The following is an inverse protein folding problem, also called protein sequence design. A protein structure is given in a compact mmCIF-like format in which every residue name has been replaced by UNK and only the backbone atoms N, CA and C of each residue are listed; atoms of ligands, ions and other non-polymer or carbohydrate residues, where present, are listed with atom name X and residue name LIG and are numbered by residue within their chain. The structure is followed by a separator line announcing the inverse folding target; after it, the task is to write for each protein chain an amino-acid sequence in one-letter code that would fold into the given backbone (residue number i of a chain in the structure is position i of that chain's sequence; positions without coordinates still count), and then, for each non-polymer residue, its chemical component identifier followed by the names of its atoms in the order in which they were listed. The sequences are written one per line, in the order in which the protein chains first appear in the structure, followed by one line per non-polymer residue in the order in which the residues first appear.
data_IF_440159908459
#
_entry.id   IF_440159908459
#
_cell.length_a   1.000
_cell.length_b   1.000
_cell.length_c   1.000
_cell.angle_alpha   90.00
_cell.angle_beta   90.00
_cell.angle_gamma   90.00
#
_symmetry.space_group_name_H-M   'P 1'
#
loop_
_entity.id
_entity.type
_entity.pdbx_description
1 polymer ?
#
# COMPACT_ATOMS: atom_id res chain seq x y z
N UNK A 1 0.30 -21.31 1.66
CA UNK A 1 0.59 -20.50 0.75
C UNK A 1 0.36 -19.06 -0.06
N UNK A 2 0.67 -18.26 -0.93
CA UNK A 2 -0.22 -16.97 -1.41
C UNK A 2 -0.82 -16.85 -2.37
N UNK A 3 -1.85 -16.46 -2.56
CA UNK A 3 -2.69 -16.59 -3.45
C UNK A 3 -2.41 -15.25 -4.92
N UNK A 4 -2.45 -15.41 -6.14
CA UNK A 4 -1.66 -14.83 -6.87
C UNK A 4 -2.71 -14.37 -7.91
N UNK A 5 -3.23 -12.61 -7.66
CA UNK A 5 -3.76 -11.95 -8.81
C UNK A 5 -2.93 -11.79 -9.97
N UNK A 6 -3.52 -12.90 -11.09
CA UNK A 6 -2.44 -12.43 -12.22
C UNK A 6 -3.07 -11.76 -13.66
N UNK A 7 -2.72 -10.86 -14.03
CA UNK A 7 -2.88 -9.51 -14.69
C UNK A 7 -2.42 -9.94 -16.49
N UNK A 8 -3.36 -10.18 -17.23
CA UNK A 8 -2.77 -10.00 -18.52
C UNK A 8 -2.11 -9.13 -18.88
N UNK A 9 -0.57 -8.52 -19.43
CA UNK A 9 0.06 -7.57 -19.96
C UNK A 9 -0.09 -6.52 -20.53
N UNK A 10 -1.81 -5.98 -19.93
CA UNK A 10 -2.60 -4.53 -20.45
C UNK A 10 -2.31 -3.47 -19.47
N UNK A 11 -2.22 -2.25 -19.85
CA UNK A 11 -1.91 -1.50 -19.06
C UNK A 11 -2.24 0.26 -19.50
N UNK A 12 -2.52 0.82 -18.90
CA UNK A 12 -2.89 2.45 -19.20
C UNK A 12 -2.74 2.66 -20.72
N UNK A 13 -3.51 2.08 -21.38
CA UNK A 13 -3.43 2.48 -23.31
C UNK A 13 -4.71 1.85 -23.50
N UNK A 14 -4.84 2.39 -24.75
CA UNK A 14 -6.07 1.77 -25.32
C UNK A 14 -5.09 0.70 -26.90
N UNK A 15 -5.96 -0.37 -27.15
CA UNK A 15 -5.18 -1.30 -27.72
C UNK A 15 -5.74 -1.54 -28.85
N UNK A 16 -4.82 -1.84 -29.87
CA UNK A 16 -5.80 -2.08 -31.23
C UNK A 16 -6.89 -3.24 -31.15
N UNK A 17 -7.65 -3.18 -32.12
CA UNK A 17 -8.89 -4.14 -32.56
C UNK A 17 -8.87 -4.56 -33.82
N UNK A 18 -7.54 -5.07 -34.59
CA UNK A 18 -7.56 -5.62 -35.89
C UNK A 18 -7.31 -6.85 -36.27
N UNK A 19 -7.78 -7.67 -36.71
CA UNK A 19 -7.51 -9.54 -36.52
C UNK A 19 -6.57 -9.69 -36.15
N UNK A 20 -5.78 -9.71 -36.85
CA UNK A 20 -4.08 -9.85 -36.58
C UNK A 20 -3.53 -9.24 -35.04
N UNK A 21 -3.54 -8.43 -34.78
CA UNK A 21 -3.31 -7.86 -33.20
C UNK A 21 -3.96 -8.62 -32.06
N UNK A 22 -5.75 -9.18 -32.43
CA UNK A 22 -6.97 -10.23 -31.62
C UNK A 22 -6.20 -11.64 -31.79
N UNK A 23 -5.89 -11.52 -33.01
CA UNK A 23 -5.40 -13.21 -33.06
C UNK A 23 -4.04 -13.71 -32.38
N UNK A 24 -3.17 -12.22 -31.84
CA UNK A 24 -1.78 -12.66 -31.81
C UNK A 24 -1.98 -12.34 -30.01
N UNK A 25 -2.97 -11.38 -29.42
CA UNK A 25 -3.60 -11.45 -28.38
C UNK A 25 -3.73 -13.11 -27.80
N UNK A 26 -4.81 -13.63 -28.34
CA UNK A 26 -5.60 -14.87 -28.04
C UNK A 26 -4.22 -15.87 -28.01
N UNK A 27 -3.56 -15.93 -28.73
CA UNK A 27 -2.09 -17.01 -28.90
C UNK A 27 -1.58 -17.06 -27.65
N UNK A 28 -1.56 -15.93 -27.53
CA UNK A 28 -0.14 -15.33 -26.48
C UNK A 28 -1.53 -15.93 -24.77
N UNK A 29 -2.78 -15.20 -24.74
CA UNK A 29 -3.26 -15.64 -23.63
C UNK A 29 -3.75 -17.36 -23.43
N UNK A 30 -3.82 -17.59 -24.65
CA UNK A 30 -3.71 -19.36 -24.28
C UNK A 30 -2.53 -19.69 -23.94
N UNK A 31 -1.27 -19.78 -24.66
CA UNK A 31 -0.49 -20.12 -23.95
C UNK A 31 0.57 -19.87 -22.65
N UNK A 32 -0.45 -18.67 -22.03
CA UNK A 32 0.36 -18.03 -20.75
C UNK A 32 -1.11 -18.91 -19.92
N UNK A 33 -2.10 -18.82 -20.18
CA UNK A 33 -2.91 -19.71 -19.34
C UNK A 33 -2.42 -21.37 -19.19
N UNK A 34 -2.76 -21.83 -20.46
CA UNK A 34 -2.25 -23.16 -20.42
C UNK A 34 -0.76 -23.45 -19.51
N UNK A 35 -0.14 -22.81 -19.51
CA UNK A 35 1.21 -22.81 -18.74
C UNK A 35 1.02 -22.42 -17.40
N UNK A 36 0.02 -21.29 -16.65
CA UNK A 36 0.24 -21.52 -15.29
C UNK A 36 -1.42 -22.23 -14.73
N UNK A 37 -2.13 -22.47 -15.30
CA UNK A 37 -3.49 -22.76 -14.84
C UNK A 37 -3.40 -24.16 -13.78
N UNK A 38 -2.74 -25.07 -14.36
CA UNK A 38 -1.94 -25.72 -13.00
C UNK A 38 -1.80 -25.36 -11.63
N UNK A 39 -1.41 -24.19 -11.36
CA UNK A 39 -0.94 -23.68 -10.65
C UNK A 39 -1.98 -23.63 -9.20
N UNK A 40 -2.82 -23.46 -8.34
CA UNK A 40 -3.43 -24.06 -7.50
C UNK A 40 -3.56 -22.75 -6.55
N UNK A 41 -2.20 -21.73 -6.92
CA UNK A 41 -2.35 -20.68 -6.25
C UNK A 41 -3.08 -18.94 -7.03
N UNK A 42 -3.15 -19.27 -8.20
CA UNK A 42 -3.85 -18.57 -9.00
C UNK A 42 -5.45 -18.66 -8.78
N UNK A 43 -6.02 -17.11 -8.24
CA UNK A 43 -7.10 -17.32 -7.67
C UNK A 43 -7.79 -16.40 -8.49
N UNK A 44 -7.33 -15.14 -9.55
CA UNK A 44 -7.93 -14.43 -10.48
C UNK A 44 -7.21 -14.10 -11.79
N UNK A 45 -7.84 -13.86 -13.02
CA UNK A 45 -7.12 -13.62 -13.91
C UNK A 45 -7.69 -12.17 -13.70
N UNK A 46 -6.88 -11.31 -14.44
CA UNK A 46 -7.40 -10.25 -15.18
C UNK A 46 -6.92 -9.44 -16.33
N UNK A 47 -8.33 -8.87 -16.65
CA UNK A 47 -7.61 -8.43 -18.39
C UNK A 47 -6.28 -6.98 -18.27
N UNK A 48 -6.49 -6.40 -17.62
CA UNK A 48 -6.26 -4.82 -17.80
C UNK A 48 -5.67 -4.37 -16.63
N UNK A 49 -5.01 -3.29 -16.56
CA UNK A 49 -4.88 -2.18 -15.68
C UNK A 49 -5.43 -0.90 -15.99
N UNK A 50 -6.08 -0.17 -15.07
CA UNK A 50 -6.30 1.14 -15.53
C UNK A 50 -7.02 1.62 -16.72
N UNK A 51 -7.58 0.67 -17.57
CA UNK A 51 -8.41 1.04 -19.19
C UNK A 51 -9.65 1.02 -18.48
N UNK A 52 -10.41 0.67 -18.57
CA UNK A 52 -11.43 1.27 -18.25
C UNK A 52 -11.86 2.85 -16.96
N UNK A 53 -10.77 2.72 -15.93
CA UNK A 53 -11.03 4.11 -15.27
C UNK A 53 -10.65 5.36 -16.11
N UNK A 54 -9.65 5.15 -16.78
CA UNK A 54 -8.98 5.79 -17.54
C UNK A 54 -9.73 6.43 -18.78
N UNK A 55 -10.69 5.70 -19.41
CA UNK A 55 -11.88 5.47 -20.30
C UNK A 55 -12.70 6.21 -19.95
N UNK A 56 -12.74 6.15 -18.68
CA UNK A 56 -14.75 7.01 -18.10
C UNK A 56 -13.79 7.74 -17.38
N UNK A 57 -12.74 8.22 -16.58
CA UNK A 57 -12.63 9.24 -15.90
C UNK A 57 -11.26 10.38 -15.63
N UNK A 58 -9.76 9.57 -16.78
CA UNK A 58 -9.15 10.54 -17.36
C UNK A 58 -8.89 11.39 -18.32
N UNK A 59 -10.70 11.95 -18.78
CA UNK A 59 -10.24 12.12 -20.21
C UNK A 59 -10.11 12.02 -21.04
N UNK A 60 -9.53 10.55 -21.62
CA UNK A 60 -9.34 9.95 -22.69
C UNK A 60 -10.07 10.16 -24.09
N UNK A 61 -11.26 10.27 -23.84
CA UNK A 61 -12.52 10.01 -24.55
C UNK A 61 -12.08 11.79 -25.35
N UNK A 62 -11.81 12.53 -24.91
CA UNK A 62 -12.07 14.03 -25.18
C UNK A 62 -11.21 14.47 -26.21
N UNK A 63 -10.32 13.46 -26.62
CA UNK A 63 -9.44 13.75 -27.73
C UNK A 63 -10.04 12.63 -29.02
N UNK A 64 -10.91 12.33 -29.02
CA UNK A 64 -11.37 10.95 -30.15
C UNK A 64 -13.07 11.91 -30.38
N UNK A 65 -13.15 12.20 -32.03
CA UNK A 65 -14.69 11.73 -31.91
C UNK A 65 -15.46 10.75 -31.77
N UNK A 66 -16.48 10.74 -31.62
CA UNK A 66 -17.77 9.85 -30.90
C UNK A 66 -17.34 9.02 -32.05
N UNK A 67 -17.61 9.04 -33.40
CA UNK A 67 -16.94 7.47 -34.13
C UNK A 67 -15.53 6.95 -34.05
N UNK A 68 -14.68 8.07 -33.49
CA UNK A 68 -13.32 6.82 -33.19
C UNK A 68 -13.52 6.75 -31.46
N UNK A 69 -14.49 7.11 -30.62
CA UNK A 69 -14.91 6.99 -29.16
C UNK A 69 -15.74 5.26 -29.54
N UNK A 70 -16.09 4.88 -30.35
CA UNK A 70 -17.26 3.77 -30.64
C UNK A 70 -16.21 2.51 -31.31
N UNK A 71 -15.15 2.47 -31.66
CA UNK A 71 -14.56 2.17 -32.66
C UNK A 71 -13.43 1.55 -31.60
N UNK A 72 -12.94 2.38 -30.75
CA UNK A 72 -11.71 2.50 -29.68
C UNK A 72 -12.48 1.40 -28.51
N UNK A 73 -13.46 2.15 -28.08
CA UNK A 73 -14.07 1.09 -27.16
C UNK A 73 -14.65 -0.38 -27.53
N UNK A 74 -14.85 -0.28 -28.75
CA UNK A 74 -15.41 -2.04 -29.29
C UNK A 74 -14.23 -2.92 -29.76
N UNK A 75 -12.69 -2.29 -29.96
CA UNK A 75 -11.73 -2.68 -29.76
C UNK A 75 -11.13 -3.27 -28.31
N UNK A 76 -11.68 -2.26 -26.95
CA UNK A 76 -11.26 -3.08 -25.66
C UNK A 76 -12.58 -3.92 -25.40
N UNK A 77 -13.94 -3.91 -25.78
CA UNK A 77 -14.61 -4.56 -25.52
C UNK A 77 -14.49 -6.12 -26.20
N UNK A 78 -13.72 -6.12 -27.58
CA UNK A 78 -13.03 -7.12 -28.12
C UNK A 78 -12.33 -7.73 -27.59
N UNK A 79 -11.45 -7.07 -26.65
CA UNK A 79 -10.28 -8.00 -25.76
C UNK A 79 -10.11 -8.14 -24.56
N UNK A 80 -11.24 -7.57 -23.86
CA UNK A 80 -11.64 -7.31 -22.33
C UNK A 80 -12.64 -8.04 -22.18
N UNK A 81 -14.02 -8.14 -22.56
CA UNK A 81 -15.09 -8.90 -22.35
C UNK A 81 -15.63 -9.60 -23.05
N UNK A 82 -14.73 -10.17 -24.41
CA UNK A 82 -14.66 -11.20 -25.28
C UNK A 82 -13.27 -12.26 -25.47
N UNK A 83 -12.42 -11.48 -25.85
CA UNK A 83 -11.48 -12.62 -26.35
C UNK A 83 -11.24 -13.12 -24.82
N UNK A 84 -10.00 -12.62 -23.92
CA UNK A 84 -9.97 -12.97 -22.68
C UNK A 84 -10.80 -14.21 -22.19
N UNK A 85 -12.18 -13.69 -21.85
CA UNK A 85 -12.93 -14.47 -20.91
C UNK A 85 -13.31 -15.86 -21.78
N UNK A 86 -13.30 -15.86 -23.03
CA UNK A 86 -13.31 -17.04 -23.78
C UNK A 86 -11.91 -18.29 -23.35
N UNK A 87 -10.84 -17.42 -23.38
CA UNK A 87 -10.06 -17.88 -23.35
C UNK A 87 -9.93 -18.96 -21.88
N UNK A 88 -9.67 -18.12 -20.65
CA UNK A 88 -10.56 -18.56 -19.54
C UNK A 88 -11.13 -19.62 -19.64
N UNK A 89 -12.70 -19.03 -20.04
CA UNK A 89 -13.59 -20.05 -19.74
C UNK A 89 -13.07 -21.41 -20.84
N UNK A 90 -12.58 -21.75 -21.70
CA UNK A 90 -11.97 -22.63 -22.78
C UNK A 90 -11.27 -23.35 -21.79
N UNK A 91 -10.34 -22.79 -21.16
CA UNK A 91 -8.98 -23.52 -20.99
C UNK A 91 -8.04 -24.02 -19.49
N UNK A 92 -9.37 -23.51 -18.53
CA UNK A 92 -9.53 -23.52 -17.31
C UNK A 92 -10.73 -24.50 -16.79
N UNK A 93 -10.88 -24.60 -15.36
CA UNK A 93 -11.50 -25.26 -14.63
C UNK A 93 -12.58 -24.60 -14.03
N UNK A 94 -13.11 -23.70 -14.84
CA UNK A 94 -13.82 -22.04 -13.54
C UNK A 94 -13.24 -21.16 -13.18
N UNK A 95 -12.05 -20.63 -13.53
CA UNK A 95 -11.30 -19.60 -12.83
C UNK A 95 -11.77 -18.37 -13.20
N UNK A 96 -12.01 -17.61 -12.12
CA UNK A 96 -12.20 -16.39 -12.23
C UNK A 96 -11.40 -15.40 -12.90
N UNK A 97 -12.34 -14.50 -13.96
CA UNK A 97 -12.33 -13.64 -14.68
C UNK A 97 -12.77 -12.35 -14.40
N UNK A 98 -11.31 -11.32 -13.91
CA UNK A 98 -11.66 -9.53 -13.94
C UNK A 98 -11.50 -9.05 -14.65
N UNK A 99 -12.27 -8.00 -15.67
CA UNK A 99 -12.07 -7.50 -16.96
C UNK A 99 -10.61 -6.31 -16.94
N UNK A 100 -10.68 -5.64 -15.92
CA UNK A 100 -10.39 -4.19 -15.62
C UNK A 100 -10.31 -3.96 -14.40
N UNK A 101 -8.82 -3.49 -13.90
CA UNK A 101 -8.74 -2.95 -12.18
C UNK A 101 -8.45 -1.41 -12.07
N UNK A 102 -8.92 -0.72 -11.22
CA UNK A 102 -10.43 -1.06 -10.79
C UNK A 102 -11.49 -1.05 -11.32
N UNK A 103 -12.52 -1.72 -10.99
CA UNK A 103 -13.77 -1.77 -11.62
C UNK A 103 -14.81 -2.33 -10.25
N UNK A 104 -16.06 -1.38 -10.19
CA UNK A 104 -16.93 -1.87 -10.29
C UNK A 104 -17.96 -3.09 -9.99
N UNK A 105 -17.72 -3.92 -11.66
CA UNK A 105 -18.43 -5.43 -11.27
C UNK A 105 -17.75 -5.28 -12.94
N UNK A 106 -17.94 -6.84 -13.23
CA UNK A 106 -17.66 -7.57 -14.94
C UNK A 106 -17.78 -7.16 -15.77
N UNK A 107 -19.22 -6.19 -16.18
CA UNK A 107 -20.24 -5.92 -16.51
C UNK A 107 -19.81 -4.91 -17.69
N UNK A 108 -20.21 -4.55 -19.27
CA UNK A 108 -20.06 -3.95 -19.88
C UNK A 108 -21.31 -2.40 -19.10
N UNK A 109 -20.90 -1.82 -18.56
CA UNK A 109 -21.34 -0.69 -18.18
C UNK A 109 -21.14 0.65 -18.22
N UNK A 110 -21.87 1.58 -17.05
CA UNK A 110 -20.72 3.11 -16.07
C UNK A 110 -20.62 2.08 -14.87
N UNK A 111 -19.19 2.38 -14.94
CA UNK A 111 -18.60 1.75 -13.55
C UNK A 111 -17.68 2.98 -12.45
N UNK A 112 -17.97 3.08 -11.23
CA UNK A 112 -17.75 3.87 -10.54
C UNK A 112 -15.91 4.03 -10.60
N UNK A 113 -15.53 5.16 -10.92
CA UNK A 113 -13.79 4.96 -10.73
C UNK A 113 -13.10 4.89 -9.40
N UNK A 114 -13.82 4.75 -8.00
CA UNK A 114 -13.58 4.53 -7.41
C UNK A 114 -14.41 4.07 -6.57
N UNK A 115 -14.82 3.01 -6.47
CA UNK A 115 -15.65 2.04 -6.19
C UNK A 115 -15.50 1.50 -4.65
N UNK A 116 -16.39 2.15 -3.74
CA UNK A 116 -16.43 1.86 -2.00
C UNK A 116 -17.47 0.37 -1.80
N UNK A 117 -18.23 0.12 -1.98
CA UNK A 117 -19.12 -0.84 -2.13
C UNK A 117 -18.78 -2.33 -2.36
N UNK A 118 -18.39 -2.04 -3.63
CA UNK A 118 -18.07 -3.32 -4.87
C UNK A 118 -17.17 -3.43 -5.65
N UNK A 119 -16.60 -4.56 -6.01
CA UNK A 119 -15.43 -4.88 -6.76
C UNK A 119 -13.98 -4.07 -6.06
N UNK A 120 -13.07 -3.71 -7.01
CA UNK A 120 -12.07 -3.17 -6.18
C UNK A 120 -11.58 -1.58 -6.09
N UNK A 121 -11.10 -1.56 -5.87
CA UNK A 121 -10.23 0.27 -5.75
C UNK A 121 -8.94 0.30 -5.80
N UNK A 122 -8.34 1.39 -7.05
CA UNK A 122 -6.95 2.01 -6.84
C UNK A 122 -7.32 3.27 -6.02
N UNK A 123 -6.34 3.67 -5.37
CA UNK A 123 -6.23 4.75 -4.05
C UNK A 123 -5.13 5.29 -3.82
N UNK A 124 -5.03 6.39 -5.25
CA UNK A 124 -4.17 7.06 -5.45
C UNK A 124 -4.19 8.82 -4.79
N UNK A 125 -5.22 9.52 -4.13
CA UNK A 125 -5.29 10.27 -3.34
C UNK A 125 -4.31 10.72 -2.34
N UNK A 126 -3.44 9.95 -1.54
CA UNK A 126 -2.51 9.93 -1.35
C UNK A 126 -1.01 9.87 -2.52
N UNK A 127 -0.33 10.44 -2.92
CA UNK A 127 0.30 10.70 -4.02
C UNK A 127 0.40 11.60 -4.83
N UNK A 128 -0.69 11.42 -5.62
CA UNK A 128 -1.30 11.76 -7.02
C UNK A 128 -1.98 13.41 -6.82
N UNK A 129 -2.82 13.20 -5.70
CA UNK A 129 -3.80 14.27 -5.51
C UNK A 129 -3.23 15.13 -4.01
N UNK A 130 -2.07 14.99 -3.50
CA UNK A 130 -1.28 15.57 -2.51
C UNK A 130 -2.34 15.07 -1.07
N UNK A 131 -3.19 14.29 -0.96
CA UNK A 131 -3.85 14.14 0.24
C UNK A 131 -2.99 13.73 1.60
N UNK A 132 -3.09 13.83 2.52
CA UNK A 132 -2.30 13.31 3.38
C UNK A 132 -2.51 11.84 3.74
N UNK A 133 -1.60 11.68 4.61
CA UNK A 133 -1.25 10.31 5.21
C UNK A 133 -2.85 10.23 5.50
N UNK A 134 -3.56 10.64 6.74
CA UNK A 134 -4.60 10.39 7.27
C UNK A 134 -5.91 9.87 6.01
N UNK A 135 -5.68 10.30 5.27
CA UNK A 135 -7.19 10.36 4.16
C UNK A 135 -6.83 8.56 3.75
N UNK A 136 -6.08 7.78 4.19
CA UNK A 136 -5.99 6.23 3.72
C UNK A 136 -6.90 5.86 4.78
N UNK A 137 -7.34 6.43 5.75
CA UNK A 137 -8.10 6.14 7.15
C UNK A 137 -9.94 6.17 6.93
N UNK A 138 -9.97 6.78 5.79
CA UNK A 138 -11.44 7.19 5.17
C UNK A 138 -11.93 6.85 3.80
N UNK A 139 -10.81 6.55 3.54
CA UNK A 139 -10.98 5.55 1.66
C UNK A 139 -10.71 4.39 1.65
N UNK A 140 -12.04 3.68 1.87
CA UNK A 140 -11.69 2.15 2.36
C UNK A 140 -13.02 1.58 1.31
N UNK A 141 -12.02 0.29 0.37
CA UNK A 141 -12.97 -0.15 -0.67
C UNK A 141 -13.35 -1.66 0.23
N UNK A 142 -13.96 -2.50 -0.53
CA UNK A 142 -14.14 -3.69 -0.41
C UNK A 142 -12.75 -4.42 -0.67
N UNK A 143 -12.08 -3.97 -1.62
CA UNK A 143 -10.83 -4.78 -1.90
C UNK A 143 -9.76 -3.59 -2.47
N UNK A 144 -9.08 -3.07 -2.02
CA UNK A 144 -7.97 -1.89 -2.80
C UNK A 144 -6.74 -2.59 -3.32
N UNK A 145 -7.38 -3.29 -4.44
CA UNK A 145 -6.33 -3.81 -5.33
C UNK A 145 -5.12 -3.30 -6.19
N UNK A 146 -4.67 -1.54 -5.52
CA UNK A 146 -3.77 -0.77 -5.62
C UNK A 146 -3.52 0.45 -5.10
N UNK A 147 -2.75 0.98 -3.87
CA UNK A 147 -1.88 1.81 -3.57
C UNK A 147 -0.76 1.86 -3.45
N UNK A 148 -0.08 3.39 -3.33
CA UNK A 148 1.53 3.58 -3.19
C UNK A 148 1.53 4.87 -2.98
N UNK A 149 2.88 4.42 -1.90
CA UNK A 149 4.05 5.96 -1.99
C UNK A 149 5.36 5.83 -2.59
N UNK A 150 6.12 6.84 -2.78
CA UNK A 150 7.46 6.66 -3.77
C UNK A 150 8.37 7.04 -2.07
N UNK A 151 9.62 6.48 -2.25
CA UNK A 151 10.86 6.57 -1.65
C UNK A 151 12.28 6.65 -2.60
N UNK A 152 13.13 6.97 -2.44
CA UNK A 152 14.44 6.62 -2.85
C UNK A 152 14.76 5.38 -2.23
N UNK A 153 15.54 4.28 -3.45
CA UNK A 153 16.12 3.09 -3.11
C UNK A 153 17.60 3.51 -2.06
N UNK A 154 18.17 2.59 -1.41
CA UNK A 154 19.14 2.51 -0.73
C UNK A 154 20.21 3.38 -1.41
N UNK A 155 20.97 3.67 -0.10
CA UNK A 155 22.18 5.00 -1.04
C UNK A 155 22.90 4.90 -1.75
N UNK A 156 23.49 2.99 -1.31
CA UNK A 156 24.37 2.14 -2.30
C UNK A 156 23.43 1.67 -3.82
N UNK A 157 22.49 1.56 -3.21
CA UNK A 157 21.96 1.64 -5.11
C UNK A 157 22.22 3.01 -5.87
N UNK A 158 21.80 4.04 -5.08
CA UNK A 158 21.91 5.81 -5.62
C UNK A 158 23.50 5.63 -6.55
N UNK A 159 24.70 5.33 -6.02
CA UNK A 159 26.13 5.56 -5.87
C UNK A 159 26.33 4.53 -7.01
N UNK A 160 25.20 3.49 -7.41
CA UNK A 160 25.67 2.79 -9.00
C UNK A 160 25.61 3.62 -10.18
N UNK A 161 24.79 5.13 -9.83
CA UNK A 161 24.24 5.54 -11.15
C UNK A 161 24.87 6.60 -11.13
N UNK A 162 25.62 7.74 -9.71
CA UNK A 162 25.47 9.08 -9.27
C UNK A 162 27.02 8.68 -8.96
N UNK A 163 27.64 10.24 -9.18
CA UNK A 163 28.81 11.20 -8.99
C UNK A 163 28.61 12.04 -7.66
N UNK A 164 29.36 12.39 -7.12
CA UNK A 164 29.19 13.52 -5.99
C UNK A 164 28.76 14.50 -6.07
N UNK A 165 28.62 14.93 -7.24
CA UNK A 165 28.15 16.21 -7.76
C UNK A 165 26.63 15.97 -8.54
N UNK A 166 26.05 15.02 -8.30
CA UNK A 166 24.82 14.47 -8.17
C UNK A 166 24.22 14.08 -7.11
N UNK A 167 24.50 14.07 -5.84
CA UNK A 167 24.26 14.42 -4.69
C UNK A 167 23.53 15.64 -4.14
N UNK A 168 22.17 15.48 -5.21
CA UNK A 168 21.07 16.55 -4.81
C UNK A 168 19.94 15.95 -5.38
N UNK A 169 18.75 15.69 -4.80
CA UNK A 169 17.05 15.20 -5.61
C UNK A 169 16.81 15.45 -6.79
N UNK A 170 16.93 17.06 -7.12
CA UNK A 170 16.99 17.47 -8.11
C UNK A 170 18.10 17.99 -9.65
N UNK A 171 18.86 16.92 -9.11
CA UNK A 171 20.29 16.95 -10.12
C UNK A 171 19.97 15.92 -11.49
N UNK A 172 19.56 16.69 -12.45
CA UNK A 172 19.87 15.60 -13.82
C UNK A 172 19.75 14.15 -13.63
N UNK A 173 21.18 13.77 -13.45
CA UNK A 173 21.37 11.96 -12.71
C UNK A 173 19.71 11.68 -12.24
N UNK A 174 19.13 12.40 -10.98
CA UNK A 174 18.54 12.05 -10.31
C UNK A 174 17.49 11.92 -10.68
N UNK A 175 17.18 13.24 -11.20
CA UNK A 175 15.74 13.17 -12.47
C UNK A 175 15.50 12.02 -13.33
N UNK A 176 16.30 12.01 -14.06
CA UNK A 176 16.52 10.85 -15.04
C UNK A 176 16.20 9.70 -14.14
N UNK A 177 16.35 9.14 -13.24
CA UNK A 177 15.87 7.72 -12.35
C UNK A 177 14.93 8.50 -11.59
N UNK A 178 13.73 8.99 -12.17
CA UNK A 178 12.10 9.62 -11.67
C UNK A 178 11.58 9.52 -13.03
N UNK A 179 10.55 8.41 -12.82
CA UNK A 179 9.49 8.18 -13.83
C UNK A 179 7.94 9.00 -13.99
N UNK A 180 7.95 9.39 -12.12
CA UNK A 180 6.87 10.18 -11.67
C UNK A 180 6.63 11.19 -12.39
N UNK A 181 7.13 11.95 -12.73
CA UNK A 181 7.63 13.53 -13.12
C UNK A 181 7.86 14.23 -12.12
N UNK A 182 7.01 14.76 -10.99
CA UNK A 182 6.82 15.33 -10.08
C UNK A 182 7.36 14.40 -8.66
N UNK A 183 7.42 13.15 -8.54
CA UNK A 183 8.25 12.15 -7.35
C UNK A 183 9.23 12.76 -6.72
N UNK A 184 10.21 13.36 -7.19
CA UNK A 184 11.43 14.06 -6.32
C UNK A 184 10.98 14.91 -5.15
N UNK A 185 10.16 15.69 -5.57
CA UNK A 185 9.85 16.97 -5.08
C UNK A 185 8.22 16.85 -4.17
N UNK A 186 7.75 15.79 -4.79
CA UNK A 186 6.44 15.05 -4.15
C UNK A 186 7.31 14.88 -3.10
N UNK A 187 8.04 13.41 -2.65
CA UNK A 187 8.77 13.79 -2.12
C UNK A 187 9.20 14.52 -0.43
N UNK A 188 9.79 15.19 -1.11
CA UNK A 188 10.39 16.43 -0.39
C UNK A 188 9.27 17.31 0.46
N UNK A 189 8.20 17.56 0.05
CA UNK A 189 6.99 18.13 0.14
C UNK A 189 6.23 17.29 0.83
N UNK A 190 6.04 15.86 0.85
CA UNK A 190 5.06 14.89 2.14
C UNK A 190 6.04 15.09 3.29
N UNK A 191 7.33 14.26 2.93
CA UNK A 191 8.50 14.72 4.00
C UNK A 191 8.31 16.15 5.07
N UNK A 192 8.20 17.15 4.80
CA UNK A 192 8.02 18.38 4.95
C UNK A 192 6.56 18.62 6.03
N UNK A 193 5.63 17.73 5.84
CA UNK A 193 4.61 17.65 6.59
C UNK A 193 4.25 17.04 7.86
N UNK A 194 5.43 15.76 7.21
CA UNK A 194 5.56 14.86 8.95
C UNK A 194 6.87 14.97 9.55
N UNK A 195 7.57 15.19 9.08
CA UNK A 195 9.29 15.18 9.66
C UNK A 195 9.96 16.47 9.45
N UNK A 196 11.09 16.60 9.70
CA UNK A 196 12.05 17.86 9.33
C UNK A 196 12.79 17.26 7.85
N UNK A 197 12.80 17.68 7.47
CA UNK A 197 13.36 17.74 5.58
C UNK A 197 15.15 17.89 5.90
N UNK A 198 15.75 16.63 6.43
CA UNK A 198 17.35 16.82 5.83
C UNK A 198 17.86 17.37 4.77
N UNK A 199 19.17 18.37 5.28
CA UNK A 199 19.80 18.98 4.13
C UNK A 199 20.75 17.90 3.83
N UNK A 200 21.48 16.54 4.60
CA UNK A 200 22.16 15.77 4.43
C UNK A 200 21.46 14.83 3.05
N UNK A 201 22.62 14.84 1.92
CA UNK A 201 21.67 14.05 0.78
C UNK A 201 21.45 12.80 1.11
N UNK A 202 22.26 11.78 2.20
CA UNK A 202 22.34 10.27 2.68
C UNK A 202 21.01 10.17 3.46
N UNK A 203 20.78 11.20 4.11
CA UNK A 203 19.77 11.36 5.48
C UNK A 203 18.58 11.50 4.37
N UNK A 204 18.73 12.10 3.88
CA UNK A 204 17.61 12.54 2.63
C UNK A 204 16.82 11.43 2.02
N UNK A 205 17.83 10.11 1.74
CA UNK A 205 17.26 8.86 0.60
C UNK A 205 17.04 8.62 1.96
N UNK A 206 17.35 8.24 3.25
CA UNK A 206 17.06 7.45 4.62
C UNK A 206 15.51 7.90 4.76
N UNK A 207 15.35 8.87 4.79
CA UNK A 207 14.15 9.24 5.32
C UNK A 207 13.11 9.37 4.55
N UNK A 208 13.66 9.36 3.00
CA UNK A 208 12.19 9.15 2.19
C UNK A 208 11.63 8.10 2.06
N UNK A 209 12.93 6.74 2.84
CA UNK A 209 12.25 5.08 2.70
C UNK A 209 11.22 4.95 4.34
N UNK A 210 11.66 6.08 5.26
CA UNK A 210 10.83 6.19 6.79
C UNK A 210 9.50 6.42 6.07
N UNK A 211 9.46 7.60 5.45
CA UNK A 211 8.28 8.20 4.85
C UNK A 211 7.46 7.18 4.04
N UNK A 212 7.82 6.67 3.31
CA UNK A 212 6.67 5.46 2.67
C UNK A 212 6.53 4.33 3.71
N UNK A 213 7.57 4.05 4.26
CA UNK A 213 7.39 3.09 5.27
C UNK A 213 5.69 3.13 5.84
N UNK A 214 6.10 4.42 6.95
CA UNK A 214 4.73 5.01 7.61
C UNK A 214 3.64 5.25 6.35
N UNK A 215 3.52 6.27 5.43
CA UNK A 215 2.23 6.04 4.31
C UNK A 215 2.06 5.00 4.35
N UNK A 216 2.64 3.57 3.85
CA UNK A 216 2.26 2.06 3.68
C UNK A 216 1.47 1.86 4.96
N UNK A 217 2.20 1.51 5.86
CA UNK A 217 1.81 1.41 7.45
C UNK A 217 0.32 1.69 7.45
N UNK A 218 -0.10 2.68 7.63
CA UNK A 218 -1.23 3.32 7.90
C UNK A 218 -2.58 3.15 7.33
N UNK A 219 -1.78 2.73 5.43
CA UNK A 219 -3.02 2.34 4.74
C UNK A 219 -3.03 0.60 5.07
N UNK A 220 -2.35 -0.08 4.99
CA UNK A 220 -2.25 -1.44 5.57
C UNK A 220 -2.52 -2.16 6.71
N UNK A 221 -2.74 -1.14 7.43
CA UNK A 221 -3.16 -1.34 8.85
C UNK A 221 -4.54 -0.78 8.90
N UNK A 222 -4.94 0.21 8.62
CA UNK A 222 -6.09 0.89 8.02
C UNK A 222 -6.74 -0.76 6.96
N UNK A 223 -6.28 -1.07 6.33
CA UNK A 223 -7.57 -1.88 5.40
C UNK A 223 -7.93 -3.14 6.35
N UNK A 224 -6.91 -3.67 7.16
CA UNK A 224 -6.71 -4.87 7.96
C UNK A 224 -7.78 -4.29 9.54
N UNK A 225 -7.95 -3.48 10.06
CA UNK A 225 -8.88 -2.83 10.65
C UNK A 225 -10.01 -2.81 9.98
N UNK A 226 -10.49 -2.81 9.25
CA UNK A 226 -11.89 -3.00 8.76
C UNK A 226 -12.43 -4.03 8.00
N UNK A 227 -11.56 -5.12 8.32
CA UNK A 227 -11.94 -6.62 7.83
C UNK A 227 -13.24 -7.13 8.83
N UNK A 228 -14.08 -7.43 8.13
CA UNK A 228 -14.27 -8.53 7.22
C UNK A 228 -14.79 -7.55 6.02
N UNK A 229 -14.83 -6.01 5.96
CA UNK A 229 -15.34 -4.92 5.08
C UNK A 229 -14.58 -4.72 4.06
N UNK A 230 -12.80 -4.69 4.33
CA UNK A 230 -11.99 -4.85 2.91
C UNK A 230 -11.22 -6.07 3.40
N UNK A 231 -11.16 -7.23 2.49
CA UNK A 231 -10.65 -8.31 2.26
C UNK A 231 -9.10 -8.10 1.28
N UNK A 232 -8.66 -7.04 1.14
CA UNK A 232 -7.94 -7.02 -0.06
C UNK A 232 -6.75 -5.73 0.17
N UNK A 233 -5.72 -5.84 0.38
CA UNK A 233 -4.69 -4.57 0.43
C UNK A 233 -3.05 -5.16 -0.78
N UNK A 234 -3.39 -4.84 -1.93
CA UNK A 234 -2.21 -4.80 -2.67
C UNK A 234 -1.59 -3.61 -2.65
N UNK A 235 0.33 -3.73 -2.66
CA UNK A 235 0.67 -2.36 -2.58
C UNK A 235 1.71 -2.57 -4.05
N UNK A 236 1.20 -1.18 -4.66
CA UNK A 236 2.22 -0.75 -5.71
C UNK A 236 3.52 -0.19 -5.19
N UNK A 237 4.50 -0.84 -5.52
CA UNK A 237 4.78 -1.98 -6.11
C UNK A 237 6.11 -2.80 -5.34
N UNK A 238 6.25 -4.46 -5.20
CA UNK A 238 6.96 -5.03 -4.85
C UNK A 238 8.48 -4.79 -5.67
N UNK A 239 8.78 -4.70 -6.63
CA UNK A 239 10.15 -5.07 -7.15
C UNK A 239 10.19 -3.53 -8.00
N UNK A 240 11.66 -3.06 -8.53
CA UNK A 240 12.19 -2.57 -9.83
C UNK A 240 12.60 -3.46 -10.65
N UNK A 241 12.74 -2.74 -12.17
CA UNK A 241 13.23 -3.24 -13.13
C UNK A 241 14.59 -2.80 -13.40
N UNK A 242 15.07 -1.83 -12.56
CA UNK A 242 16.26 -0.65 -12.84
C UNK A 242 16.29 0.16 -11.87
N UNK A 243 17.51 0.48 -11.71
CA UNK A 243 17.68 1.73 -10.31
C UNK A 243 16.77 2.53 -11.09
N UNK A 244 16.22 3.13 -9.64
CA UNK A 244 14.97 4.11 -9.69
C UNK A 244 14.35 4.67 -8.31
N UNK A 245 13.84 6.06 -8.43
CA UNK A 245 13.03 6.25 -6.78
C UNK A 245 11.73 5.68 -7.83
N UNK A 246 11.00 4.83 -6.70
CA UNK A 246 10.00 3.98 -7.03
C UNK A 246 9.44 3.94 -5.60
N UNK A 247 7.73 3.41 -6.12
CA UNK A 247 7.32 3.03 -5.26
C UNK A 247 6.91 1.60 -4.27
N UNK A 248 8.32 0.87 -5.14
CA UNK A 248 9.15 -0.37 -4.51
C UNK A 248 9.41 -0.44 -3.30
N UNK A 249 9.43 -1.71 -2.37
CA UNK A 249 9.54 -2.35 -1.30
C UNK A 249 10.90 -2.60 -1.03
N UNK A 250 11.31 -3.29 -2.76
CA UNK A 250 12.72 -4.09 -2.99
C UNK A 250 13.08 -3.16 -4.04
N UNK A 251 14.21 -2.46 -4.00
CA UNK A 251 15.21 -2.10 -4.90
C UNK A 251 15.72 -2.71 -5.99
N UNK A 252 16.13 -2.18 -7.30
CA UNK A 252 16.82 -3.02 -8.34
C UNK A 252 17.48 -3.91 -7.91
N UNK A 253 18.23 -4.00 -7.12
CA UNK A 253 19.93 -4.88 -6.77
C UNK A 253 18.98 -5.79 -5.99
N UNK A 254 17.76 -5.79 -5.44
CA UNK A 254 17.52 -6.68 -4.31
C UNK A 254 17.26 -6.33 -2.73
N UNK A 255 17.75 -4.93 -2.92
CA UNK A 255 17.90 -4.80 -1.17
C UNK A 255 16.57 -4.06 -0.68
N UNK A 256 16.16 -4.59 0.53
CA UNK A 256 14.89 -4.41 0.88
C UNK A 256 14.97 -2.60 1.76
N UNK A 257 14.05 -2.06 1.40
CA UNK A 257 13.58 -0.67 1.77
C UNK A 257 13.03 -0.66 3.49
N UNK A 258 12.52 0.41 4.25
CA UNK A 258 12.01 0.43 5.03
C UNK A 258 10.62 -0.23 5.16
N UNK A 259 9.93 0.19 4.23
CA UNK A 259 8.61 -0.13 3.53
C UNK A 259 8.03 -1.69 4.04
N UNK A 260 9.66 -2.69 3.52
CA UNK A 260 9.29 -4.19 4.00
C UNK A 260 9.01 -4.64 5.17
N UNK A 261 10.34 -4.24 5.78
CA UNK A 261 10.04 -4.39 6.88
C UNK A 261 8.65 -3.97 8.03
N UNK A 262 7.89 -2.67 7.73
CA UNK A 262 6.50 -2.40 8.17
C UNK A 262 5.47 -3.16 7.46
N UNK A 263 5.21 -3.90 5.75
CA UNK A 263 4.62 -4.25 5.65
C UNK A 263 4.80 -5.98 6.24
N UNK A 264 5.78 -6.60 7.02
CA UNK A 264 6.19 -7.63 7.66
C UNK A 264 4.87 -7.71 8.38
N UNK A 265 5.61 -6.70 9.62
CA UNK A 265 4.41 -6.35 10.55
C UNK A 265 2.86 -6.23 10.26
N UNK A 266 2.78 -5.49 8.89
CA UNK A 266 1.15 -5.21 8.97
C UNK A 266 0.26 -6.79 8.97
N UNK A 267 1.20 -7.06 7.78
CA UNK A 267 0.73 -7.93 7.57
C UNK A 267 1.01 -9.72 8.33
N UNK A 268 1.54 -9.18 9.66
CA UNK A 268 1.68 -10.72 11.30
C UNK A 268 0.11 -11.40 11.02
N UNK A 269 0.28 -12.30 11.36
CA UNK A 269 -0.71 -13.71 11.57
C UNK A 269 -1.60 -12.85 12.83
N UNK A 270 -1.24 -12.02 13.87
CA UNK A 270 -1.68 -11.02 14.44
C UNK A 270 -1.70 -9.58 14.31
N UNK A 271 -1.98 -8.69 14.54
CA UNK A 271 -1.74 -7.69 13.98
C UNK A 271 -2.18 -6.88 15.17
N UNK A 272 -1.41 -6.00 16.14
CA UNK A 272 -1.50 -5.13 17.10
C UNK A 272 -1.46 -3.75 16.24
N UNK A 273 -2.85 -3.16 16.24
CA UNK A 273 -2.92 -1.77 15.87
C UNK A 273 -3.77 -0.37 16.39
N UNK A 274 -2.53 0.18 17.16
CA UNK A 274 -3.27 1.44 17.62
C UNK A 274 -3.62 2.82 17.11
N UNK A 275 -5.16 3.38 17.06
CA UNK A 275 -5.50 4.38 16.37
C UNK A 275 -6.20 5.25 17.39
N UNK A 276 -5.81 6.59 17.15
CA UNK A 276 -6.39 7.97 18.11
C UNK A 276 -7.88 8.21 16.92
N UNK A 277 -8.99 8.00 17.75
CA UNK A 277 -10.41 8.24 17.45
C UNK A 277 -10.96 9.39 18.39
N UNK A 278 -11.80 10.49 18.02
CA UNK A 278 -11.80 11.67 18.70
C UNK A 278 -11.66 11.69 20.38
N UNK A 279 -10.23 11.94 20.57
CA UNK A 279 -9.11 11.97 21.64
C UNK A 279 -9.76 10.63 22.19
N UNK A 280 -9.47 9.40 21.92
CA UNK A 280 -9.73 7.92 22.39
C UNK A 280 -8.45 7.40 21.38
N UNK A 281 -7.35 6.94 22.16
CA UNK A 281 -6.37 5.92 21.76
C UNK A 281 -7.44 4.44 21.68
N UNK A 282 -7.73 3.85 20.74
CA UNK A 282 -8.21 2.13 20.43
C UNK A 282 -6.97 1.68 19.93
N UNK A 283 -6.95 0.11 20.61
CA UNK A 283 -6.30 -0.63 20.25
C UNK A 283 -6.90 -2.01 19.96
N UNK A 284 -7.02 -1.98 18.15
CA UNK A 284 -7.31 -3.27 17.24
C UNK A 284 -6.27 -4.48 17.40
N UNK A 285 -6.92 -5.52 17.33
CA UNK A 285 -6.15 -6.94 17.38
C UNK A 285 -7.32 -7.14 15.91
N UNK A 286 -5.96 -7.58 15.20
CA UNK A 286 -6.64 -8.39 13.56
C UNK A 286 -6.18 -9.36 14.07
N UNK A 287 -6.53 -10.46 13.61
CA UNK A 287 -6.33 -11.87 13.55
C UNK A 287 -6.32 -12.58 12.11
N UNK A 288 -5.72 -13.21 11.78
CA UNK A 288 -5.81 -14.58 10.32
C UNK A 288 -6.19 -15.74 11.12
N UNK A 289 -5.92 -15.89 12.22
CA UNK A 289 -5.76 -16.93 12.92
C UNK A 289 -7.06 -17.62 12.56
N UNK A 290 -6.87 -19.64 12.22
CA UNK A 290 -8.13 -19.82 12.21
C UNK A 290 -9.06 -20.50 13.87
N UNK A 291 -7.92 -20.03 14.60
CA UNK A 291 -8.46 -20.47 16.27
C UNK A 291 -7.94 -18.95 17.25
N UNK A 292 -9.30 -19.29 17.79
CA UNK A 292 -8.81 -18.34 18.99
C UNK A 292 -7.53 -18.18 19.79
N UNK A 293 -7.03 -16.89 20.28
CA UNK A 293 -5.81 -17.15 20.94
C UNK A 293 -6.28 -15.99 22.11
N UNK A 294 -5.21 -16.56 22.68
CA UNK A 294 -5.13 -15.81 24.28
C UNK A 294 -3.73 -15.12 24.77
N UNK A 295 -3.56 -14.12 25.30
CA UNK A 295 -2.35 -13.39 25.70
C UNK A 295 -2.79 -12.57 26.65
N UNK A 296 -1.33 -11.74 26.83
CA UNK A 296 -1.37 -10.37 27.60
C UNK A 296 -1.31 -9.28 26.64
N UNK A 297 -1.82 -8.07 27.02
CA UNK A 297 -1.52 -6.85 26.43
C UNK A 297 -0.72 -6.11 27.44
N UNK A 298 0.21 -5.59 27.19
CA UNK A 298 0.99 -4.24 27.32
C UNK A 298 0.61 -3.25 26.69
N UNK A 299 0.09 -2.16 27.44
CA UNK A 299 0.45 -0.30 26.77
C UNK A 299 0.95 0.14 27.97
N UNK A 300 1.69 0.92 27.11
CA UNK A 300 2.86 1.55 28.15
C UNK A 300 3.41 2.71 27.49
N UNK A 301 3.19 4.20 28.30
CA UNK A 301 3.21 5.54 27.53
C UNK A 301 4.54 5.77 28.22
N UNK A 302 5.67 6.17 27.36
CA UNK A 302 6.87 6.13 27.58
C UNK A 302 7.38 7.50 26.93
N UNK A 303 8.12 8.19 28.26
CA UNK A 303 9.28 9.57 27.81
C UNK A 303 9.59 9.38 26.78
N UNK A 304 10.23 10.43 26.07
CA UNK A 304 10.87 10.31 24.71
C UNK A 304 12.46 10.67 24.76
N UNK A 305 12.76 11.20 26.34
CA UNK A 305 13.96 11.57 27.01
C UNK A 305 14.29 10.61 27.58
N UNK A 306 13.99 9.47 27.17
CA UNK A 306 14.31 8.11 28.60
C UNK A 306 14.06 8.15 29.78
N UNK A 307 13.07 8.85 30.40
CA UNK A 307 13.17 9.34 31.70
C UNK A 307 11.77 8.12 32.71
N UNK A 308 11.89 7.24 31.73
CA UNK A 308 11.22 5.91 32.11
C UNK A 308 9.63 6.20 31.94
N UNK A 309 8.60 5.50 32.42
CA UNK A 309 7.31 4.87 32.02
C UNK A 309 6.61 6.01 33.34
N UNK A 310 6.01 7.01 31.65
CA UNK A 310 4.19 7.74 32.12
C UNK A 310 3.49 6.77 33.01
N UNK A 311 2.80 5.76 31.94
CA UNK A 311 1.68 4.77 32.75
C UNK A 311 1.87 3.52 32.43
N UNK A 312 1.51 2.76 32.65
CA UNK A 312 1.34 1.08 31.96
C UNK A 312 -0.06 0.52 32.44
N UNK A 313 -0.63 -0.14 31.40
CA UNK A 313 -1.59 -0.87 31.48
C UNK A 313 -1.29 -2.70 31.26
N UNK A 314 -1.54 -3.53 31.91
CA UNK A 314 -1.62 -4.75 31.09
C UNK A 314 -3.44 -5.28 31.74
N UNK A 315 -3.33 -6.20 30.54
CA UNK A 315 -4.74 -6.93 30.65
C UNK A 315 -4.48 -8.15 29.76
N UNK A 316 -5.17 -9.03 30.07
CA UNK A 316 -5.58 -10.81 29.84
C UNK A 316 -6.51 -10.37 28.17
N UNK A 317 -5.83 -10.92 27.62
CA UNK A 317 -6.91 -11.10 26.49
C UNK A 317 -7.28 -11.95 25.58
N UNK A 318 -8.14 -12.65 25.18
CA UNK A 318 -8.59 -13.43 24.35
C UNK A 318 -9.08 -12.82 22.69
N UNK A 319 -8.59 -13.24 21.67
CA UNK A 319 -8.56 -12.33 20.15
C UNK A 319 -9.27 -13.76 19.67
N UNK A 320 -10.68 -13.35 19.44
CA UNK A 320 -11.31 -14.57 18.31
C UNK A 320 -10.61 -14.77 17.18
N UNK A 321 -11.05 -15.96 16.50
CA UNK A 321 -10.21 -16.54 14.89
C UNK A 321 -10.94 -15.11 14.00
N UNK A 322 -9.74 -15.13 12.81
CA UNK A 322 -10.17 -14.69 11.68
C UNK A 322 -11.40 -13.03 11.94
N UNK A 323 -10.45 -12.35 12.77
CA UNK A 323 -11.20 -10.77 13.48
C UNK A 323 -10.65 -9.98 13.24
N UNK A 324 -11.16 -8.57 13.08
CA UNK A 324 -10.63 -7.42 13.17
C UNK A 324 -11.47 -6.57 14.71
N UNK A 325 -11.19 -6.42 16.20
CA UNK A 325 -11.83 -6.07 16.68
C UNK A 325 -11.26 -5.12 17.83
N UNK A 326 -11.61 -4.12 18.55
CA UNK A 326 -11.07 -3.22 19.44
C UNK A 326 -10.96 -4.04 20.98
N UNK A 327 -10.14 -3.90 21.37
CA UNK A 327 -9.07 -4.89 22.98
C UNK A 327 -9.16 -4.35 23.72
N UNK A 328 -8.87 -2.93 23.58
CA UNK A 328 -8.55 -1.88 25.08
C UNK A 328 -8.68 -0.33 23.79
N UNK A 329 -9.10 0.47 24.78
CA UNK A 329 -9.44 2.09 24.72
C UNK A 329 -9.35 2.79 26.13
N UNK A 330 -8.83 4.24 25.85
CA UNK A 330 -8.74 4.98 26.77
C UNK A 330 -8.46 6.39 26.32
N UNK A 331 -8.89 7.27 26.78
CA UNK A 331 -8.83 8.74 26.69
C UNK A 331 -7.57 9.11 26.72
N UNK A 332 -6.98 10.59 25.64
CA UNK A 332 -5.50 10.78 25.25
C UNK A 332 -5.26 11.09 26.61
N UNK A 333 -5.62 11.85 26.97
CA UNK A 333 -5.68 12.83 28.24
C UNK A 333 -5.80 11.82 29.70
N UNK A 334 -6.35 10.88 30.08
CA UNK A 334 -5.83 10.34 30.85
C UNK A 334 -4.65 8.77 30.97
N UNK A 335 -4.37 9.03 29.13
CA UNK A 335 -2.57 8.20 28.97
C UNK A 335 -1.86 9.34 29.27
N UNK A 336 -2.09 10.52 28.82
CA UNK A 336 -0.70 11.82 29.15
C UNK A 336 -0.57 11.68 30.74
N UNK A 337 -1.49 11.24 31.47
CA UNK A 337 -1.04 11.79 33.07
C UNK A 337 -0.03 13.20 33.10
N UNK A 338 -0.28 14.29 32.36
CA UNK A 338 -0.11 15.78 32.26
C UNK A 338 1.00 15.62 31.30
N UNK A 339 1.30 14.73 30.85
CA UNK A 339 2.69 15.20 29.69
C UNK A 339 1.90 15.34 28.65
N UNK A 340 2.86 15.98 27.60
CA UNK A 340 2.46 16.93 26.20
C UNK A 340 2.20 15.80 25.10
N UNK A 341 1.80 15.50 24.02
CA UNK A 341 1.48 14.57 23.12
C UNK A 341 2.81 14.57 22.30
N UNK A 342 3.80 15.66 22.13
CA UNK A 342 5.29 15.72 21.89
C UNK A 342 6.11 14.73 23.02
N UNK A 343 5.71 14.75 23.84
CA UNK A 343 6.81 14.15 24.67
C UNK A 343 6.46 12.83 24.47
N UNK A 344 5.82 12.28 24.21
CA UNK A 344 5.29 10.82 24.94
C UNK A 344 5.29 10.07 23.44
N UNK A 345 6.05 8.01 23.64
CA UNK A 345 5.27 7.35 22.57
C UNK A 345 4.38 6.49 23.31
N UNK A 346 3.41 5.94 22.80
CA UNK A 346 2.52 4.78 23.15
C UNK A 346 3.34 3.38 22.36
N UNK A 347 3.20 2.66 23.62
CA UNK A 347 4.16 1.21 23.50
C UNK A 347 3.28 0.54 23.15
N UNK A 348 2.99 -0.50 22.74
CA UNK A 348 2.14 -1.62 22.76
C UNK A 348 2.45 -2.97 22.51
N UNK A 349 2.62 -4.04 23.31
CA UNK A 349 2.85 -5.22 23.13
C UNK A 349 2.03 -6.34 23.73
N UNK A 350 1.74 -6.92 22.41
CA UNK A 350 0.23 -8.54 22.83
C UNK A 350 1.99 -9.45 22.92
N UNK A 351 1.58 -10.38 24.36
CA UNK A 351 2.10 -11.59 24.14
C UNK A 351 1.51 -12.77 24.21
N UNK A 352 1.59 -13.70 23.21
CA UNK A 352 0.66 -14.67 23.04
C UNK A 352 0.97 -15.95 24.04
N UNK A 353 0.09 -16.85 24.40
CA UNK A 353 0.62 -18.00 25.40
C UNK A 353 1.86 -18.83 24.82
N UNK A 354 2.29 -18.68 23.33
CA UNK A 354 3.87 -19.35 23.09
C UNK A 354 4.58 -18.40 23.58
N UNK A 355 4.71 -16.97 24.02
CA UNK A 355 5.55 -16.38 24.23
C UNK A 355 5.97 -15.65 22.92
N UNK A 356 4.94 -15.50 21.20
CA UNK A 356 5.57 -14.95 20.60
C UNK A 356 4.86 -13.27 20.85
N UNK A 357 5.78 -12.06 20.09
CA UNK A 357 5.52 -11.09 20.31
C UNK A 357 4.86 -9.77 19.32
N UNK A 358 3.78 -9.45 19.51
CA UNK A 358 3.52 -8.73 18.37
C UNK A 358 3.56 -6.85 19.03
N UNK A 359 3.70 -5.72 18.71
CA UNK A 359 3.94 -4.92 19.01
C UNK A 359 3.95 -3.94 17.82
N UNK A 360 3.49 -2.28 18.76
CA UNK A 360 3.80 -1.59 17.26
C UNK A 360 3.50 -0.28 18.47
N UNK A 361 4.50 0.34 17.73
CA UNK A 361 4.34 2.13 18.64
C UNK A 361 3.31 3.15 18.23
N UNK A 362 2.49 4.34 18.52
CA UNK A 362 1.81 5.04 17.97
C UNK A 362 2.39 6.22 18.56
N UNK A 363 1.92 7.07 17.61
CA UNK A 363 3.08 8.69 18.06
C UNK A 363 1.87 9.52 18.39
N UNK A 364 1.27 10.10 19.57
CA UNK A 364 0.37 11.07 19.61
C UNK A 364 0.45 12.45 18.74
N UNK A 365 1.45 12.58 18.51
CA UNK A 365 1.50 14.14 17.27
C UNK A 365 2.32 13.41 16.19
N UNK A 366 2.81 14.89 15.45
CA UNK A 366 3.61 14.36 14.43
C UNK A 366 5.00 14.25 14.59
N UNK A 367 5.57 13.55 13.95
CA UNK A 367 7.28 13.14 14.34
C UNK A 367 8.09 14.80 13.84
N UNK A 368 7.69 15.38 13.49
CA UNK A 368 8.01 16.97 12.99
C UNK A 368 8.17 17.67 14.49
N UNK A 369 7.32 17.30 15.51
CA UNK A 369 6.98 18.21 16.38
C UNK A 369 7.53 17.61 17.92
N UNK A 370 7.81 16.14 17.78
CA UNK A 370 8.14 15.22 18.81
C UNK A 370 9.61 15.58 19.51
N UNK A 371 9.52 15.91 20.46
CA UNK A 371 10.42 16.15 21.56
C UNK A 371 11.47 14.95 21.94
N UNK A 372 12.85 15.12 20.75
CA UNK A 372 13.60 13.58 20.93
C UNK A 372 14.63 14.00 21.86
N UNK A 373 15.02 13.05 23.05
CA UNK A 373 16.45 13.55 23.35
C UNK A 373 17.53 14.00 22.53
N UNK A 374 18.25 14.51 22.78
CA UNK A 374 19.40 14.69 21.90
C UNK A 374 20.53 13.54 22.15
N UNK A 375 20.44 12.30 21.51
CA UNK A 375 21.60 11.27 21.16
C UNK A 375 22.73 12.06 20.87
N UNK A 376 23.48 13.01 21.79
CA UNK A 376 24.87 12.92 21.38
C UNK A 376 25.58 11.68 21.52
N UNK A 377 25.84 10.73 21.01
CA UNK A 377 26.66 9.52 21.51
C UNK A 377 27.35 9.60 22.27
N UNK A 378 26.75 8.87 23.57
CA UNK A 378 27.55 8.08 23.93
C UNK A 378 28.77 6.90 23.21
N UNK A 379 29.77 7.70 22.99
CA UNK A 379 30.97 6.53 22.90
C UNK A 379 31.51 6.07 23.77
#
# INVERSE_FOLDING_TARGET
GIMVWQDFMFACAMYPGNPEFLENVKQEAVDNVIRLRNHPCIALWCGNNEIDAAWRGWGWKREYTQQQQERIFKAYTDVFHRLLPEVIEKYTDGDDYWPSSPMSGPEIGDHEIRPANRGDNHYWGVWHEKHKFEEYEKNIGRFISEHGFQSFPEFETVRQYTLLEDYDIESEIMSAHQRSGIGNLRIREYMGWYYQVPEDFGQMLYMSQVLQARAMRIAMETHRRHMPYCMGSLVWQHNDCWPVASWSSRDYYGRWKAQHYFTVKSFADLLVSPIEKDNTLQIYMVSDRLKSTSGKLTVCVLRLDGNGVVKEFKKQITVPANTSTVIWKEAVDGLLNGEKKEDVVVHVLYEDKTGKKYTNNYFLAKQKDMHYADRKSVV
#
